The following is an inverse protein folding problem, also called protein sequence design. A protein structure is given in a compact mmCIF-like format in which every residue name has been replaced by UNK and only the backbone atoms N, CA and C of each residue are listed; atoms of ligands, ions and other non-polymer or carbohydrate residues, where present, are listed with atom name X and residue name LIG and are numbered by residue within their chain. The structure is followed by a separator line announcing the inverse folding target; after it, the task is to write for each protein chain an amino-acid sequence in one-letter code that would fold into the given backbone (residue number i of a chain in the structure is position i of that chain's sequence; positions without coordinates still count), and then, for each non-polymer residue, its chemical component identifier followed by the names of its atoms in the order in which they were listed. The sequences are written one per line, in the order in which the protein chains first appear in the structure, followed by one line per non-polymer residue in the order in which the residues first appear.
data_IF_582443036276
#
_entry.id   IF_582443036276
#
_cell.length_a   1.000
_cell.length_b   1.000
_cell.length_c   1.000
_cell.angle_alpha   90.00
_cell.angle_beta   90.00
_cell.angle_gamma   90.00
#
_symmetry.space_group_name_H-M   'P 1'
#
loop_
_entity.id
_entity.type
_entity.pdbx_description
1 polymer ?
#
# COMPACT_ATOMS: atom_id res chain seq x y z
N UNK A 1 21.41 10.00 -35.79
CA UNK A 1 21.77 8.79 -36.30
C UNK A 1 21.67 7.80 -35.32
N UNK A 2 21.52 6.34 -35.53
CA UNK A 2 21.33 5.57 -36.41
C UNK A 2 22.06 3.71 -36.45
N UNK A 3 20.36 3.13 -36.34
CA UNK A 3 20.29 1.85 -36.13
C UNK A 3 21.83 0.99 -36.25
N UNK A 4 21.58 -0.07 -35.48
CA UNK A 4 22.01 -1.56 -35.94
C UNK A 4 20.59 -2.41 -35.43
N UNK A 5 19.65 -2.94 -36.63
CA UNK A 5 19.04 -4.15 -37.00
C UNK A 5 19.98 -5.02 -37.04
N UNK A 6 19.85 -6.46 -36.55
CA UNK A 6 20.49 -7.44 -37.07
C UNK A 6 19.10 -9.05 -36.93
N UNK A 7 18.52 -8.59 -38.06
CA UNK A 7 17.64 -9.95 -38.88
C UNK A 7 19.13 -10.67 -39.54
N UNK A 8 18.84 -12.30 -39.31
CA UNK A 8 18.98 -12.96 -40.06
C UNK A 8 19.61 -14.66 -39.10
N UNK A 9 18.59 -15.15 -39.59
CA UNK A 9 18.19 -16.66 -38.55
C UNK A 9 17.60 -17.42 -39.03
N UNK A 10 16.60 -17.81 -40.51
CA UNK A 10 16.07 -18.47 -40.57
C UNK A 10 16.39 -20.39 -40.38
N UNK A 11 14.89 -21.21 -40.01
CA UNK A 11 15.04 -22.04 -39.77
C UNK A 11 13.66 -22.80 -39.86
N UNK A 12 13.69 -23.41 -41.23
CA UNK A 12 12.02 -23.80 -41.69
C UNK A 12 12.01 -25.30 -40.78
N UNK A 13 10.86 -25.95 -39.72
CA UNK A 13 10.93 -26.72 -39.60
C UNK A 13 9.20 -27.49 -39.59
N UNK A 14 8.79 -28.48 -40.53
CA UNK A 14 7.39 -28.91 -39.65
C UNK A 14 7.21 -29.72 -38.90
N UNK A 15 6.54 -29.82 -38.03
CA UNK A 15 6.03 -30.61 -37.28
C UNK A 15 5.67 -30.49 -35.80
N UNK A 16 4.41 -30.80 -35.07
CA UNK A 16 4.41 -31.07 -34.13
C UNK A 16 3.37 -29.92 -33.41
N UNK A 17 2.06 -29.73 -33.40
CA UNK A 17 1.45 -29.11 -32.28
C UNK A 17 1.70 -29.89 -31.46
N UNK A 18 2.24 -28.94 -30.79
CA UNK A 18 2.24 -29.05 -28.87
C UNK A 18 2.34 -27.73 -28.62
N UNK A 19 1.36 -27.41 -27.98
CA UNK A 19 1.50 -26.69 -26.63
C UNK A 19 2.20 -25.26 -26.92
N UNK A 20 1.23 -24.31 -26.32
CA UNK A 20 1.39 -22.96 -25.50
C UNK A 20 0.19 -22.63 -24.62
N UNK A 21 -0.57 -22.85 -23.44
CA UNK A 21 -1.61 -22.58 -23.15
C UNK A 21 -1.65 -21.19 -22.81
N UNK A 22 -2.05 -20.45 -23.54
CA UNK A 22 -2.05 -18.66 -23.39
C UNK A 22 -2.71 -18.52 -21.82
N UNK A 23 -0.97 -18.26 -21.22
CA UNK A 23 -1.32 -17.69 -19.65
C UNK A 23 -1.86 -16.68 -20.10
N UNK A 24 -3.21 -16.54 -19.67
CA UNK A 24 -4.11 -15.31 -19.34
C UNK A 24 -3.84 -14.74 -18.50
N UNK A 25 -2.58 -13.53 -18.78
CA UNK A 25 -2.33 -12.47 -17.65
C UNK A 25 -3.24 -11.77 -17.38
N UNK A 26 -3.85 -12.60 -15.92
CA UNK A 26 -4.80 -11.87 -15.54
C UNK A 26 -4.25 -10.87 -15.09
N UNK A 27 -4.65 -9.48 -15.38
CA UNK A 27 -4.80 -7.83 -15.21
C UNK A 27 -5.31 -7.54 -13.77
N UNK A 28 -5.28 -8.73 -12.71
CA UNK A 28 -5.34 -8.15 -11.11
C UNK A 28 -5.30 -6.84 -11.08
N UNK A 29 -6.95 -5.89 -11.29
CA UNK A 29 -6.74 -4.32 -11.27
C UNK A 29 -5.82 -4.39 -9.69
N UNK A 30 -5.39 -3.90 -9.60
CA UNK A 30 -4.23 -3.04 -7.87
C UNK A 30 -6.07 -2.90 -6.93
N UNK A 31 -5.24 -3.03 -5.42
CA UNK A 31 -6.28 -2.66 -4.91
C UNK A 31 -6.92 -1.74 -4.61
N UNK A 32 -8.31 -1.34 -4.32
CA UNK A 32 -8.19 -0.21 -3.68
C UNK A 32 -7.83 0.40 -2.74
N UNK A 33 -7.56 1.78 -2.42
CA UNK A 33 -7.28 2.62 -0.80
C UNK A 33 -7.70 1.90 0.39
N UNK A 34 -8.94 1.59 0.12
CA UNK A 34 -10.03 1.53 1.19
C UNK A 34 -9.73 -0.18 1.65
N UNK A 35 -9.67 -1.14 0.93
CA UNK A 35 -9.28 -2.65 0.78
C UNK A 35 -8.09 -2.54 1.16
N UNK A 36 -6.88 -1.65 0.90
CA UNK A 36 -5.72 -1.53 0.89
C UNK A 36 -4.99 -1.55 2.68
N UNK A 37 -6.13 -0.32 3.24
CA UNK A 37 -6.25 -0.10 4.94
C UNK A 37 -7.29 -1.11 5.35
N UNK A 38 -7.96 -1.79 4.84
CA UNK A 38 -8.80 -2.86 5.79
C UNK A 38 -8.21 -3.97 5.85
N UNK A 39 -6.76 -4.18 5.10
CA UNK A 39 -5.69 -5.48 5.06
C UNK A 39 -4.60 -4.69 5.48
N UNK A 40 -4.54 -3.40 6.16
CA UNK A 40 -3.01 -3.15 6.41
C UNK A 40 -3.02 -3.72 8.10
N UNK A 41 -1.95 -4.52 8.76
CA UNK A 41 -0.98 -4.65 10.10
C UNK A 41 -1.58 -3.71 10.25
N UNK A 42 -2.22 -4.27 12.08
CA UNK A 42 -2.09 -3.24 13.23
C UNK A 42 -1.31 -1.85 13.69
N UNK A 43 0.20 -2.41 12.85
CA UNK A 43 1.12 -1.19 12.95
C UNK A 43 1.34 -0.19 12.21
N UNK A 44 0.39 -0.98 10.61
CA UNK A 44 0.76 0.27 9.74
C UNK A 44 -0.98 1.09 9.64
N UNK A 45 -1.88 0.62 10.47
CA UNK A 45 -2.80 1.14 10.69
C UNK A 45 -2.42 2.46 12.04
N UNK A 46 -2.15 2.11 12.51
CA UNK A 46 -1.07 2.78 13.33
C UNK A 46 -0.20 4.50 12.88
N UNK A 47 0.11 3.94 11.79
CA UNK A 47 0.86 4.84 11.01
C UNK A 47 0.33 5.91 10.52
N UNK A 48 -0.84 4.93 9.73
CA UNK A 48 -1.85 5.76 8.84
C UNK A 48 -2.75 6.61 9.72
N UNK A 49 -3.04 6.54 10.91
CA UNK A 49 -3.72 7.28 11.97
C UNK A 49 -2.34 8.43 12.20
N UNK A 50 -1.14 8.72 12.71
CA UNK A 50 -0.12 9.20 13.09
C UNK A 50 -0.04 10.13 11.73
N UNK A 51 -0.01 9.63 9.92
CA UNK A 51 -0.58 10.88 9.07
C UNK A 51 -1.50 11.23 9.24
N UNK A 52 -2.80 10.59 9.57
CA UNK A 52 -3.82 11.57 9.27
C UNK A 52 -3.96 12.78 10.33
N UNK A 53 -3.64 13.06 11.72
CA UNK A 53 -3.79 13.43 12.50
C UNK A 53 -2.56 14.24 12.35
N UNK A 54 -1.45 14.24 11.80
CA UNK A 54 -0.23 14.96 11.26
C UNK A 54 -0.56 15.79 10.40
N UNK A 55 -1.46 16.19 9.57
CA UNK A 55 -2.29 16.11 8.40
C UNK A 55 -3.16 17.06 8.52
N UNK A 56 -4.15 16.93 9.93
CA UNK A 56 -5.05 17.87 10.23
C UNK A 56 -6.48 17.05 9.62
N UNK A 57 -6.27 16.00 9.23
CA UNK A 57 -7.46 15.09 8.93
C UNK A 57 -8.26 13.80 9.27
N UNK A 58 -7.28 13.81 10.72
CA UNK A 58 -8.51 13.59 12.10
C UNK A 58 -8.49 14.08 13.29
N UNK A 59 -9.66 14.19 13.77
CA UNK A 59 -9.68 15.17 14.81
C UNK A 59 -8.30 14.80 16.05
N UNK A 60 -7.50 15.61 16.49
CA UNK A 60 -6.15 15.13 17.49
C UNK A 60 -6.99 14.33 18.69
N UNK A 61 -8.00 14.93 19.17
CA UNK A 61 -8.14 14.62 20.91
C UNK A 61 -9.06 13.08 20.69
N UNK A 62 -9.81 12.77 19.19
CA UNK A 62 -10.31 11.73 18.81
C UNK A 62 -9.24 10.71 18.89
N UNK A 63 -8.58 10.67 17.81
CA UNK A 63 -7.79 9.57 16.81
C UNK A 63 -6.25 9.62 17.99
N UNK A 64 -5.67 10.49 18.56
CA UNK A 64 -4.80 10.24 19.42
C UNK A 64 -4.60 9.26 20.36
N UNK A 65 -5.70 8.53 21.24
CA UNK A 65 -6.25 8.36 22.13
C UNK A 65 -6.08 6.64 21.14
N UNK A 66 -6.76 6.81 20.43
CA UNK A 66 -6.51 5.33 18.94
C UNK A 66 -5.56 5.40 18.44
N UNK A 67 -4.89 5.73 18.08
CA UNK A 67 -2.94 5.61 17.82
C UNK A 67 -2.33 4.93 19.25
N UNK A 68 -2.58 5.64 20.06
CA UNK A 68 -1.50 5.36 21.62
C UNK A 68 -2.17 3.93 21.88
N UNK A 69 -3.36 3.71 22.42
CA UNK A 69 -3.65 2.06 21.73
C UNK A 69 -3.20 0.80 20.94
N UNK A 70 -2.93 1.43 19.60
CA UNK A 70 -2.66 1.12 18.50
C UNK A 70 -0.80 0.50 18.83
N UNK A 71 -0.51 1.41 18.99
CA UNK A 71 1.10 1.64 19.15
C UNK A 71 1.05 0.51 20.27
N UNK A 72 0.49 0.39 21.59
CA UNK A 72 1.08 -0.55 22.89
C UNK A 72 0.50 -1.68 22.35
N UNK A 73 -0.71 -1.95 21.73
CA UNK A 73 -1.40 -3.43 21.46
C UNK A 73 -0.14 -4.00 20.17
N UNK A 74 0.69 -3.48 19.02
CA UNK A 74 1.40 -3.76 18.06
C UNK A 74 2.52 -3.43 18.07
N UNK A 75 3.15 -3.05 19.10
CA UNK A 75 4.70 -2.39 19.02
C UNK A 75 4.95 -1.60 18.01
N UNK A 76 4.38 -0.76 17.52
CA UNK A 76 4.37 -0.16 16.49
C UNK A 76 5.40 0.93 16.38
N UNK A 77 6.04 1.37 17.59
CA UNK A 77 6.75 1.93 17.89
C UNK A 77 7.79 1.53 18.89
N UNK A 78 8.36 0.28 18.47
CA UNK A 78 9.14 -0.52 19.54
C UNK A 78 10.39 0.40 20.21
N UNK A 79 10.11 0.14 21.56
CA UNK A 79 11.42 1.14 22.63
C UNK A 79 12.74 0.91 21.98
N UNK A 80 13.10 -0.22 20.77
CA UNK A 80 14.68 -0.12 20.64
C UNK A 80 14.52 0.33 19.10
N UNK A 81 16.18 0.97 19.12
CA UNK A 81 16.58 2.33 17.70
C UNK A 81 16.16 1.13 16.47
N UNK A 82 15.61 0.44 16.47
CA UNK A 82 15.44 -0.46 15.33
C UNK A 82 14.36 0.10 14.69
N UNK A 83 13.31 0.86 15.41
CA UNK A 83 11.82 1.04 14.30
C UNK A 83 10.86 0.28 14.03
N UNK A 84 10.08 0.32 13.34
CA UNK A 84 8.70 -0.15 12.48
C UNK A 84 8.54 -0.01 11.44
N UNK A 85 9.06 -0.72 10.04
CA UNK A 85 8.47 -0.33 8.93
C UNK A 85 7.13 -0.06 8.40
N UNK A 86 6.37 -1.13 8.88
CA UNK A 86 4.93 -0.83 8.66
C UNK A 86 4.41 0.39 9.00
N UNK A 87 4.89 0.84 10.58
CA UNK A 87 4.42 2.29 10.93
C UNK A 87 5.18 3.53 10.32
N UNK A 88 6.12 2.77 9.92
CA UNK A 88 6.59 4.07 8.93
C UNK A 88 6.43 4.46 7.67
N UNK A 89 5.87 3.24 7.09
CA UNK A 89 5.37 3.01 5.65
C UNK A 89 4.03 3.99 5.96
N UNK A 90 3.24 3.53 6.82
CA UNK A 90 1.64 4.19 7.19
C UNK A 90 1.95 5.82 7.64
N UNK A 91 2.81 5.90 8.36
CA UNK A 91 3.05 7.33 8.54
C UNK A 91 2.91 8.09 7.50
N UNK A 92 4.11 7.58 6.41
CA UNK A 92 4.14 8.35 5.42
C UNK A 92 3.40 7.86 4.42
N UNK A 93 2.45 7.79 4.68
CA UNK A 93 0.96 7.81 3.92
C UNK A 93 1.46 6.55 2.77
N UNK A 94 2.08 5.58 2.83
CA UNK A 94 2.33 4.58 1.65
C UNK A 94 1.21 3.53 1.80
N UNK A 95 0.39 3.44 0.40
CA UNK A 95 -0.55 2.79 0.43
C UNK A 95 -0.34 1.08 0.28
N UNK A 96 0.75 1.43 -1.00
CA UNK A 96 1.82 -0.07 -1.22
C UNK A 96 3.10 -0.16 -1.35
N UNK A 97 3.09 -0.77 0.13
CA UNK A 97 4.83 -1.30 -0.13
C UNK A 97 4.90 -1.70 0.05
N UNK A 98 5.22 -2.36 -1.55
CA UNK A 98 6.34 -3.60 -2.37
C UNK A 98 6.24 -3.23 -4.09
N UNK A 99 5.72 -2.34 -4.36
CA UNK A 99 5.51 -1.68 -5.36
C UNK A 99 6.02 -0.88 -6.18
N UNK A 100 7.20 -0.60 -7.07
CA UNK A 100 7.68 0.39 -7.47
C UNK A 100 7.12 1.90 -7.45
N UNK A 101 6.24 1.80 -8.02
CA UNK A 101 5.25 3.25 -7.89
C UNK A 101 4.77 3.56 -6.73
N UNK A 102 4.71 3.26 -5.22
CA UNK A 102 4.71 3.21 -3.81
C UNK A 102 3.43 4.48 -3.88
N UNK A 103 2.30 3.94 -4.23
CA UNK A 103 0.79 4.79 -4.72
C UNK A 103 1.13 4.70 -3.22
N UNK A 104 0.52 6.41 -2.89
CA UNK A 104 0.55 7.49 -1.10
C UNK A 104 -0.93 8.14 -0.93
N UNK A 105 -1.38 8.19 0.01
CA UNK A 105 -2.43 8.84 0.64
C UNK A 105 -2.54 10.17 -0.26
N UNK A 106 -1.21 10.89 -0.21
CA UNK A 106 -0.87 12.24 -1.19
C UNK A 106 -1.10 12.01 -2.37
N UNK A 107 -1.21 11.07 -2.97
CA UNK A 107 -1.96 11.25 -4.28
C UNK A 107 -3.33 11.25 -4.90
N UNK A 108 -4.07 11.25 -3.62
CA UNK A 108 -5.40 10.98 -3.55
C UNK A 108 -5.94 12.67 -3.35
N UNK A 109 -6.87 13.05 -4.04
CA UNK A 109 -7.87 14.24 -3.77
C UNK A 109 -8.06 14.55 -2.15
N UNK A 110 -7.81 15.75 -2.38
CA UNK A 110 -8.92 16.13 -0.38
C UNK A 110 -9.73 14.89 0.16
N UNK A 111 -11.12 15.02 -0.62
CA UNK A 111 -11.85 14.39 -0.56
C UNK A 111 -11.69 12.83 0.33
N UNK A 112 -11.50 12.17 -0.51
CA UNK A 112 -10.95 10.70 -0.91
C UNK A 112 -9.74 10.74 0.35
N UNK A 113 -8.66 11.12 0.90
CA UNK A 113 -7.95 11.55 2.12
C UNK A 113 -8.95 11.43 3.01
N UNK A 114 -9.80 12.41 3.23
CA UNK A 114 -10.25 12.72 4.71
C UNK A 114 -11.41 11.35 4.71
N UNK A 115 -11.83 10.91 3.72
CA UNK A 115 -12.56 9.51 3.98
C UNK A 115 -12.02 8.49 3.98
N UNK A 116 -10.63 8.25 3.88
CA UNK A 116 -9.85 7.12 4.32
C UNK A 116 -9.12 7.34 5.66
N UNK A 117 -9.04 8.69 6.21
CA UNK A 117 -8.69 8.79 7.47
C UNK A 117 -10.18 8.87 8.53
N UNK A 118 -11.41 9.39 7.94
CA UNK A 118 -12.20 8.35 8.86
C UNK A 118 -12.37 7.50 9.12
N UNK A 119 -11.96 6.35 7.73
CA UNK A 119 -11.90 5.26 7.61
C UNK A 119 -11.05 4.13 8.82
N UNK A 120 -9.77 5.04 9.19
CA UNK A 120 -8.83 4.61 9.71
C UNK A 120 -9.23 4.82 11.12
N UNK A 121 -9.95 5.76 11.48
CA UNK A 121 -10.25 6.09 13.06
C UNK A 121 -11.38 4.83 13.12
N UNK A 122 -12.48 4.63 12.32
CA UNK A 122 -13.72 3.51 12.43
C UNK A 122 -12.36 2.68 12.77
N UNK A 123 -11.70 2.05 11.78
CA UNK A 123 -11.15 0.55 12.15
C UNK A 123 -10.01 0.51 13.36
N UNK A 124 -9.67 1.63 13.94
CA UNK A 124 -9.05 1.47 15.07
C UNK A 124 -10.23 1.62 16.18
N UNK A 125 -11.46 2.42 15.91
CA UNK A 125 -12.17 1.99 16.95
C UNK A 125 -12.45 0.86 17.56
N UNK A 126 -12.56 -0.17 16.31
CA UNK A 126 -12.97 -1.37 16.42
C UNK A 126 -12.12 -2.44 17.17
N UNK A 127 -11.21 -2.07 17.38
CA UNK A 127 -9.89 -2.94 18.15
C UNK A 127 -9.21 -3.25 16.40
N UNK A 128 -8.01 -2.87 16.30
CA UNK A 128 -7.38 -4.09 15.55
C UNK A 128 -6.80 -5.27 15.07
#
# INVERSE_FOLDING_TARGET
MGYRSVMMGALTGFGLMGGLPVAMAQNTAAPSPQAILAAAPGARLAGYLNFCIGNGLAQHDEATPLLVALIEKTHAVPPDEKGNMDYAYGTAGVLHPGTPERARLTDLDMTQRRDLCAQAVRKAGMGA
#
